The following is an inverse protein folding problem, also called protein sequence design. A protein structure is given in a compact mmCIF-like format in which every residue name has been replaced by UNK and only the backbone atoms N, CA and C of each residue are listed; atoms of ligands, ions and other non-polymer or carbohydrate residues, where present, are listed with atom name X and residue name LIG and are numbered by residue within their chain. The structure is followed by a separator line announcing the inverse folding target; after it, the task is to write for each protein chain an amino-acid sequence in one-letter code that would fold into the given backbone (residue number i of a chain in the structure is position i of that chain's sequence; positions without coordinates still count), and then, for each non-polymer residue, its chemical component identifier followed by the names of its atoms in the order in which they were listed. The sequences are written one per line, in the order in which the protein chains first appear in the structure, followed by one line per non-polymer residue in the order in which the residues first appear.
data_IF_648070720643
#
_entry.id   IF_648070720643
#
_cell.length_a   1.000
_cell.length_b   1.000
_cell.length_c   1.000
_cell.angle_alpha   90.00
_cell.angle_beta   90.00
_cell.angle_gamma   90.00
#
_symmetry.space_group_name_H-M   'P 1'
#
loop_
_entity.id
_entity.type
_entity.pdbx_description
1 polymer ?
#
# COMPACT_ATOMS: atom_id res chain seq x y z
N UNK A 1 19.47 -17.77 2.23
CA UNK A 1 19.24 -17.24 0.87
C UNK A 1 19.26 -17.99 0.00
N UNK A 2 18.56 -18.37 -1.06
CA UNK A 2 18.96 -19.33 -2.23
C UNK A 2 19.72 -18.47 -3.15
N UNK A 3 20.71 -18.97 -3.51
CA UNK A 3 21.55 -18.36 -4.71
C UNK A 3 21.18 -17.73 -5.05
N UNK A 4 20.19 -17.92 -6.28
CA UNK A 4 19.07 -17.64 -7.37
C UNK A 4 18.63 -15.74 -6.68
N UNK A 5 18.21 -16.37 -5.28
CA UNK A 5 17.78 -14.79 -4.80
C UNK A 5 18.81 -13.60 -4.34
N UNK A 6 19.70 -14.30 -4.14
CA UNK A 6 20.96 -13.47 -3.93
C UNK A 6 21.70 -12.94 -5.32
N UNK A 7 21.49 -13.52 -6.18
CA UNK A 7 21.66 -13.09 -7.90
C UNK A 7 20.81 -12.03 -8.16
N UNK A 8 18.99 -12.24 -7.88
CA UNK A 8 18.19 -11.72 -8.23
C UNK A 8 17.87 -10.30 -7.80
N UNK A 9 18.54 -10.42 -6.34
CA UNK A 9 19.07 -8.79 -5.67
C UNK A 9 19.76 -8.30 -6.35
N UNK A 10 21.33 -8.66 -6.29
CA UNK A 10 22.12 -8.24 -6.99
C UNK A 10 22.01 -7.39 -8.52
N UNK A 11 21.17 -7.93 -9.29
CA UNK A 11 20.67 -7.38 -10.88
C UNK A 11 19.68 -6.42 -10.46
N UNK A 12 18.69 -6.39 -9.59
CA UNK A 12 17.23 -5.87 -9.12
C UNK A 12 18.42 -4.29 -8.58
N UNK A 13 19.26 -3.88 -8.06
CA UNK A 13 20.09 -3.19 -7.75
C UNK A 13 20.84 -2.19 -8.65
N UNK A 14 21.04 -3.47 -9.65
CA UNK A 14 21.31 -1.98 -10.83
C UNK A 14 20.70 -1.56 -11.71
N UNK A 15 19.21 -1.64 -11.68
CA UNK A 15 18.48 -1.02 -12.26
C UNK A 15 18.22 0.35 -11.71
N UNK A 16 17.72 1.12 -12.32
CA UNK A 16 17.02 2.77 -12.21
C UNK A 16 16.06 2.46 -11.16
N UNK A 17 15.76 3.77 -10.47
CA UNK A 17 14.45 4.30 -9.45
C UNK A 17 13.53 3.52 -9.92
N UNK A 18 12.69 4.01 -11.00
CA UNK A 18 11.72 3.54 -11.41
C UNK A 18 11.50 2.35 -12.17
N UNK A 19 12.81 1.57 -12.82
CA UNK A 19 12.64 -0.66 -12.77
C UNK A 19 12.42 -0.76 -11.57
N UNK A 20 13.21 -0.43 -10.50
CA UNK A 20 12.77 -1.32 -9.49
C UNK A 20 11.36 -1.24 -9.05
N UNK A 21 11.05 -0.11 -8.84
CA UNK A 21 10.00 0.19 -8.70
C UNK A 21 8.86 -0.72 -9.41
N UNK A 22 8.98 -0.90 -10.41
CA UNK A 22 7.84 -1.23 -11.47
C UNK A 22 8.20 -3.16 -10.86
N UNK A 23 9.29 -3.40 -10.63
CA UNK A 23 9.70 -4.94 -10.19
C UNK A 23 9.08 -5.00 -9.09
N UNK A 24 9.39 -4.42 -7.98
CA UNK A 24 8.56 -4.30 -6.84
C UNK A 24 6.89 -4.10 -7.06
N UNK A 25 6.29 -3.88 -7.88
CA UNK A 25 4.73 -3.70 -8.33
C UNK A 25 4.77 -5.23 -8.67
N UNK A 26 5.53 -5.38 -9.54
CA UNK A 26 5.00 -7.45 -9.96
C UNK A 26 5.18 -8.07 -9.05
N UNK A 27 5.98 -7.97 -8.51
CA UNK A 27 6.64 -9.12 -7.30
C UNK A 27 5.48 -9.29 -6.15
N UNK A 28 4.92 -8.35 -5.77
CA UNK A 28 3.92 -7.76 -5.01
C UNK A 28 2.38 -8.08 -5.40
N UNK A 29 2.47 -8.15 -6.77
CA UNK A 29 1.04 -8.45 -7.07
C UNK A 29 0.90 -10.19 -7.43
N UNK A 30 2.19 -10.77 -7.64
CA UNK A 30 2.15 -11.98 -7.70
C UNK A 30 1.96 -12.60 -6.13
N UNK A 31 2.14 -11.69 -5.27
CA UNK A 31 2.08 -12.88 -3.99
C UNK A 31 0.57 -11.83 -3.50
N UNK A 32 0.10 -11.21 -3.90
CA UNK A 32 -1.56 -10.78 -3.67
C UNK A 32 -2.18 -12.20 -3.55
N UNK A 33 -3.20 -12.91 -2.91
CA UNK A 33 -3.23 -13.92 -3.00
C UNK A 33 -4.91 -13.68 -4.05
N UNK A 34 -4.87 -15.27 -4.78
CA UNK A 34 -5.99 -14.84 -6.25
C UNK A 34 -7.50 -14.63 -5.41
N UNK A 35 -7.51 -15.19 -3.96
CA UNK A 35 -8.79 -15.14 -3.17
C UNK A 35 -8.74 -13.41 -2.57
N UNK A 36 -8.45 -12.37 -3.41
CA UNK A 36 -9.16 -11.18 -3.19
C UNK A 36 -10.71 -10.80 -2.95
N UNK A 37 -11.06 -12.17 -3.33
CA UNK A 37 -12.39 -12.36 -3.86
C UNK A 37 -13.93 -11.81 -2.62
N UNK A 38 -13.37 -11.68 -1.08
CA UNK A 38 -13.88 -10.97 -0.28
C UNK A 38 -13.17 -9.92 0.65
N UNK A 39 -13.23 -8.38 0.49
CA UNK A 39 -12.68 -7.95 1.48
C UNK A 39 -13.82 -8.26 2.75
N UNK A 40 -13.22 -8.91 3.59
CA UNK A 40 -12.86 -10.16 4.65
C UNK A 40 -14.67 -9.09 5.47
N UNK A 41 -15.56 -10.04 5.68
CA UNK A 41 -16.47 -9.44 5.85
C UNK A 41 -16.65 -8.62 7.07
N UNK A 42 -15.48 -8.74 7.94
CA UNK A 42 -14.84 -7.70 8.85
C UNK A 42 -14.44 -6.41 8.30
N UNK A 43 -13.62 -6.40 7.57
CA UNK A 43 -13.19 -5.01 6.84
C UNK A 43 -14.63 -4.07 6.21
N UNK A 44 -15.48 -4.94 5.68
CA UNK A 44 -16.98 -4.32 4.79
C UNK A 44 -17.62 -3.80 6.07
N UNK A 45 -17.42 -4.20 7.03
CA UNK A 45 -18.43 -3.88 8.24
C UNK A 45 -17.53 -2.13 9.19
N UNK A 46 -16.18 -2.40 8.90
CA UNK A 46 -15.60 -1.30 9.24
C UNK A 46 -15.94 -0.20 8.44
N UNK A 47 -15.84 -0.61 7.21
CA UNK A 47 -15.90 0.33 6.13
C UNK A 47 -17.78 1.31 6.44
N UNK A 48 -18.17 0.52 5.81
CA UNK A 48 -19.81 1.03 6.63
C UNK A 48 -19.91 1.27 7.73
N UNK A 49 -19.50 1.06 9.09
CA UNK A 49 -19.02 1.74 10.36
C UNK A 49 -18.44 3.14 10.13
N UNK A 50 -17.37 3.34 9.04
CA UNK A 50 -16.77 4.44 9.15
C UNK A 50 -17.10 5.47 8.55
N UNK A 51 -18.14 5.57 7.19
CA UNK A 51 -18.33 5.79 6.78
C UNK A 51 -20.10 6.30 7.36
N UNK A 52 -20.55 5.95 8.01
CA UNK A 52 -21.46 6.24 9.45
C UNK A 52 -21.24 6.99 10.06
N UNK A 53 -20.21 7.03 10.87
CA UNK A 53 -19.51 7.79 11.72
C UNK A 53 -19.33 9.43 10.88
N UNK A 54 -18.78 9.17 9.72
CA UNK A 54 -18.63 10.51 8.79
C UNK A 54 -19.55 11.69 8.95
N UNK A 55 -20.49 10.57 8.22
CA UNK A 55 -22.20 11.20 7.77
C UNK A 55 -22.73 11.85 9.00
N UNK A 56 -22.42 11.29 9.82
CA UNK A 56 -23.19 11.96 11.44
C UNK A 56 -22.35 12.90 11.92
N UNK A 57 -20.93 13.07 11.54
CA UNK A 57 -20.19 14.22 12.24
C UNK A 57 -19.46 13.81 13.19
N UNK A 58 -19.25 12.07 13.76
CA UNK A 58 -19.25 11.96 15.13
C UNK A 58 -17.18 12.22 14.82
N UNK A 59 -16.51 12.30 14.14
CA UNK A 59 -15.21 11.92 13.65
C UNK A 59 -14.92 13.36 13.47
N UNK A 60 -13.72 13.75 13.71
CA UNK A 60 -13.15 15.02 13.24
C UNK A 60 -11.99 14.29 12.20
N UNK A 61 -12.23 14.79 10.55
CA UNK A 61 -11.78 14.77 9.44
C UNK A 61 -10.66 15.27 9.61
N UNK A 62 -9.42 14.82 8.65
CA UNK A 62 -8.52 15.43 8.56
C UNK A 62 -8.08 15.88 6.70
N UNK A 63 -8.18 16.84 6.12
CA UNK A 63 -8.11 17.84 4.98
C UNK A 63 -6.72 16.85 4.60
N UNK A 64 -7.13 15.88 3.32
CA UNK A 64 -6.18 15.26 2.87
C UNK A 64 -5.14 16.04 2.26
N UNK A 65 -5.06 16.83 1.90
CA UNK A 65 -4.15 17.83 1.50
C UNK A 65 -3.00 17.97 2.76
N UNK A 66 -3.61 18.21 4.01
CA UNK A 66 -2.90 18.55 5.38
C UNK A 66 -2.16 17.11 5.17
N UNK A 67 -2.76 15.85 5.26
CA UNK A 67 -2.18 13.99 5.53
C UNK A 67 -0.67 14.29 4.20
N UNK A 68 -1.16 14.72 3.06
CA UNK A 68 -0.14 14.56 2.10
C UNK A 68 1.15 15.70 2.33
N UNK A 69 0.95 16.93 2.79
CA UNK A 69 1.68 17.67 3.22
C UNK A 69 2.76 17.23 4.37
N UNK A 70 2.10 16.45 5.24
CA UNK A 70 2.79 16.34 5.99
C UNK A 70 3.85 14.96 5.69
N UNK A 71 3.28 14.01 5.31
CA UNK A 71 4.02 13.09 4.76
C UNK A 71 5.00 13.48 3.57
N UNK A 72 5.09 14.10 3.38
CA UNK A 72 6.36 15.20 2.30
C UNK A 72 7.34 15.42 2.84
N UNK A 73 6.83 16.40 4.35
CA UNK A 73 8.18 16.87 5.03
C UNK A 73 8.28 15.73 5.78
N UNK A 74 8.01 14.52 6.18
CA UNK A 74 8.66 13.72 6.94
C UNK A 74 9.07 12.89 5.81
N UNK A 75 9.51 12.64 4.37
CA UNK A 75 10.51 11.84 3.75
C UNK A 75 11.64 13.06 2.88
N UNK A 76 11.65 14.58 3.28
CA UNK A 76 12.21 15.17 2.92
C UNK A 76 13.45 15.48 3.89
#
# INVERSE_FOLDING_TARGET
MSAKLAELQAQAKQLGSEERAQLASFLLETLEPTDSGDVSQEWEAEIKARWAEIERGDVKLIPATEVFADIRRKLS
#
